data_IF_137287311818
#
_entry.id   IF_137287311818
#
_cell.length_a   1.000
_cell.length_b   1.000
_cell.length_c   1.000
_cell.angle_alpha   90.00
_cell.angle_beta   90.00
_cell.angle_gamma   90.00
#
_symmetry.space_group_name_H-M   'P 1'
#
loop_
_entity.id
_entity.type
_entity.pdbx_description
1 polymer ?
#
# COMPACT_ATOMS: atom_id res chain seq x y z
N UNK A 1 11.68 -28.83 66.85
CA UNK A 1 12.30 -29.23 65.71
C UNK A 1 12.90 -30.12 64.98
N UNK A 2 12.76 -30.06 63.73
CA UNK A 2 13.01 -31.33 62.85
C UNK A 2 12.39 -31.23 61.31
N UNK A 3 13.14 -30.34 60.33
CA UNK A 3 13.37 -30.90 59.37
C UNK A 3 12.61 -30.36 58.33
N UNK A 4 12.12 -29.07 57.15
CA UNK A 4 12.52 -29.17 55.84
C UNK A 4 12.12 -30.48 54.78
N UNK A 5 11.90 -29.54 53.63
CA UNK A 5 12.05 -29.24 52.18
C UNK A 5 10.64 -28.79 51.45
N UNK A 6 10.56 -27.58 50.49
CA UNK A 6 9.89 -27.23 50.11
C UNK A 6 9.85 -28.34 48.35
N UNK A 7 8.47 -28.50 47.59
CA UNK A 7 8.77 -28.73 46.50
C UNK A 7 7.25 -28.00 46.12
N UNK A 8 7.67 -27.13 45.31
CA UNK A 8 7.31 -26.68 43.56
C UNK A 8 6.47 -27.40 43.11
N UNK A 9 5.21 -26.67 42.67
CA UNK A 9 4.76 -25.80 41.22
C UNK A 9 4.08 -27.19 40.35
N UNK A 10 3.00 -27.20 40.29
CA UNK A 10 2.88 -27.82 38.36
C UNK A 10 1.31 -26.88 38.18
N UNK A 11 1.21 -25.56 38.39
CA UNK A 11 -0.12 -24.76 38.05
C UNK A 11 0.43 -25.37 36.10
N UNK A 12 -0.74 -26.49 36.19
CA UNK A 12 -1.35 -26.88 34.35
C UNK A 12 -2.13 -25.23 34.23
N UNK A 13 -1.51 -24.16 33.13
CA UNK A 13 -2.19 -24.02 32.34
C UNK A 13 -2.27 -24.59 30.87
N UNK A 14 -3.26 -25.15 30.82
CA UNK A 14 -3.59 -25.74 29.06
C UNK A 14 -4.13 -24.74 28.58
N UNK A 15 -2.79 -23.82 27.94
CA UNK A 15 -3.31 -22.84 26.79
C UNK A 15 -3.34 -23.92 25.62
N UNK A 16 -4.49 -24.19 25.24
CA UNK A 16 -4.40 -25.00 24.07
C UNK A 16 -4.33 -23.91 23.25
N UNK A 17 -3.58 -23.34 22.70
CA UNK A 17 -3.23 -23.09 21.37
C UNK A 17 -4.63 -22.65 19.99
N UNK A 18 -4.83 -21.00 20.35
CA UNK A 18 -5.53 -20.51 19.67
C UNK A 18 -4.40 -20.38 18.22
N UNK A 19 -4.42 -21.04 17.18
CA UNK A 19 -4.04 -20.43 15.73
C UNK A 19 -4.26 -19.13 15.79
N UNK A 20 -3.16 -18.23 16.05
CA UNK A 20 -3.23 -17.00 15.58
C UNK A 20 -2.86 -16.87 13.65
N UNK A 21 -4.68 -16.91 13.45
CA UNK A 21 -4.51 -16.55 11.94
C UNK A 21 -3.39 -15.65 11.66
N UNK A 22 -2.85 -15.69 10.62
CA UNK A 22 -1.40 -14.64 10.02
C UNK A 22 -2.54 -13.03 9.89
N UNK A 23 -2.16 -12.25 10.58
CA UNK A 23 -2.45 -11.52 10.06
C UNK A 23 -1.66 -10.81 8.53
N UNK A 24 -2.32 -9.73 7.44
CA UNK A 24 -1.56 -9.40 6.80
C UNK A 24 -0.65 -8.76 7.15
N UNK A 25 -0.18 -7.88 8.08
CA UNK A 25 0.88 -6.87 8.61
C UNK A 25 2.05 -8.05 8.90
N UNK A 26 1.35 -9.28 9.55
CA UNK A 26 2.33 -10.60 10.18
C UNK A 26 3.30 -10.69 8.70
N UNK A 27 1.92 -11.02 7.66
CA UNK A 27 2.45 -11.60 6.44
C UNK A 27 3.57 -10.79 5.74
N UNK A 28 3.33 -9.12 5.79
CA UNK A 28 4.21 -8.20 5.20
C UNK A 28 5.66 -8.35 5.98
N UNK A 29 5.48 -8.10 7.74
CA UNK A 29 6.43 -8.23 8.37
C UNK A 29 7.35 -9.37 7.77
N UNK A 30 6.96 -10.67 7.56
CA UNK A 30 7.54 -11.97 7.06
C UNK A 30 8.55 -11.99 6.05
N UNK A 31 7.38 -10.88 4.55
CA UNK A 31 8.00 -11.12 3.49
C UNK A 31 9.24 -10.40 3.33
N UNK A 32 10.10 -9.80 4.37
CA UNK A 32 11.48 -9.04 3.98
C UNK A 32 10.70 -7.50 3.60
N UNK A 33 10.16 -6.94 3.06
CA UNK A 33 9.69 -5.90 2.59
C UNK A 33 9.33 -4.80 3.68
N UNK A 34 9.19 -5.18 4.70
CA UNK A 34 9.26 -4.15 6.12
C UNK A 34 10.21 -4.52 6.87
N UNK A 35 11.53 -4.69 6.63
CA UNK A 35 12.54 -5.31 7.81
C UNK A 35 13.19 -4.57 8.70
N UNK A 36 13.12 -2.94 8.56
CA UNK A 36 13.35 -2.12 9.48
C UNK A 36 12.76 -1.07 10.59
N UNK A 37 11.51 -1.59 9.91
CA UNK A 37 10.20 -1.32 10.97
C UNK A 37 8.89 -1.82 10.96
N UNK A 38 8.07 -0.95 11.71
CA UNK A 38 6.68 -1.92 11.64
C UNK A 38 5.97 -1.55 10.70
N UNK A 39 5.56 -2.29 9.77
CA UNK A 39 4.87 -1.65 8.36
C UNK A 39 3.17 -1.23 9.09
N UNK A 40 2.93 -0.04 8.36
CA UNK A 40 1.49 1.11 8.91
C UNK A 40 0.89 0.22 7.20
N UNK A 41 -0.35 -0.21 7.19
CA UNK A 41 -0.81 -0.46 6.23
C UNK A 41 -2.07 0.73 5.54
N UNK A 42 -1.52 1.54 4.71
CA UNK A 42 -2.02 2.77 4.13
C UNK A 42 -3.23 2.62 3.07
N UNK A 43 -3.13 0.99 2.44
CA UNK A 43 -4.31 1.08 1.24
C UNK A 43 -4.28 -0.55 1.17
N UNK A 44 -5.82 -1.19 1.36
CA UNK A 44 -5.76 -2.80 1.31
C UNK A 44 -7.09 -2.64 -0.20
N UNK A 45 -6.92 -3.21 -0.80
CA UNK A 45 -7.91 -4.07 -1.46
C UNK A 45 -7.94 -5.64 -1.71
N UNK A 46 -8.78 -6.31 -0.49
CA UNK A 46 -9.22 -7.57 -1.13
C UNK A 46 -9.44 -8.10 -1.98
N UNK A 47 -10.18 -7.58 -2.94
CA UNK A 47 -10.52 -8.74 -4.54
C UNK A 47 -9.50 -8.34 -5.42
N UNK A 48 -8.76 -7.32 -5.45
CA UNK A 48 -7.18 -7.74 -6.42
C UNK A 48 -5.69 -8.09 -5.42
N UNK A 49 -6.29 -7.80 -4.09
CA UNK A 49 -4.80 -8.56 -3.28
C UNK A 49 -3.51 -7.46 -3.60
N UNK A 50 -3.83 -6.28 -3.52
CA UNK A 50 -3.22 -5.04 -3.27
C UNK A 50 -3.16 -4.70 -1.72
N UNK A 51 -1.96 -4.44 -1.74
CA UNK A 51 -1.35 -3.36 -0.37
C UNK A 51 -0.77 -2.41 -0.82
N UNK A 52 -0.94 -1.31 0.17
CA UNK A 52 0.22 0.06 0.03
C UNK A 52 0.03 0.31 1.77
N UNK A 53 1.56 0.24 2.02
CA UNK A 53 1.80 0.47 3.17
C UNK A 53 3.11 1.51 3.68
N UNK A 54 3.07 1.82 4.59
CA UNK A 54 4.54 2.71 5.03
C UNK A 54 5.46 1.97 5.87
N UNK A 55 6.86 2.06 5.54
CA UNK A 55 8.05 1.01 6.56
C UNK A 55 8.85 2.26 6.56
N UNK A 56 9.87 2.09 6.98
CA UNK A 56 11.37 2.59 6.69
C UNK A 56 12.03 1.52 6.28
N UNK A 57 13.37 2.26 5.64
CA UNK A 57 14.59 1.78 5.20
C UNK A 57 15.48 1.50 6.27
N UNK A 58 16.88 0.85 5.74
CA UNK A 58 18.20 0.68 6.93
C UNK A 58 18.55 2.35 7.53
N UNK A 59 17.90 3.11 6.67
CA UNK A 59 18.77 4.66 6.87
C UNK A 59 17.50 5.49 8.13
N UNK A 60 16.49 4.08 8.12
CA UNK A 60 15.45 5.42 8.91
C UNK A 60 14.35 6.20 7.99
N UNK A 61 14.77 6.24 7.15
CA UNK A 61 13.79 7.33 6.10
C UNK A 61 12.23 6.36 5.37
N UNK A 62 10.97 6.92 5.51
CA UNK A 62 10.51 7.17 5.13
C UNK A 62 10.28 6.27 3.64
N UNK A 63 9.83 4.91 3.36
CA UNK A 63 9.12 4.51 2.34
C UNK A 63 7.47 3.59 1.94
N UNK A 64 6.87 4.26 0.91
CA UNK A 64 5.94 3.68 0.81
C UNK A 64 6.22 2.31 -0.32
N UNK A 65 5.90 1.20 0.05
CA UNK A 65 5.75 0.23 -0.44
C UNK A 65 4.63 -0.26 -1.01
N UNK A 66 4.18 -0.49 -2.41
CA UNK A 66 3.20 -1.43 -3.02
C UNK A 66 3.49 -2.60 -3.19
N UNK A 67 2.80 -4.02 -2.60
CA UNK A 67 2.86 -4.81 -2.48
C UNK A 67 1.12 -5.68 -3.43
N UNK A 68 1.73 -7.16 -3.63
CA UNK A 68 0.52 -7.80 -3.79
C UNK A 68 0.74 -9.22 -2.51
N UNK A 69 -0.38 -9.54 -2.38
CA UNK A 69 -0.99 -10.90 -1.75
C UNK A 69 -2.11 -11.56 -2.13
N UNK A 70 -1.87 -12.73 -1.81
CA UNK A 70 -3.46 -13.98 -2.01
C UNK A 70 -3.72 -13.60 -0.63
N UNK A 71 -5.17 -14.47 -0.43
CA UNK A 71 -5.75 -14.84 1.14
C UNK A 71 -6.70 -15.91 0.85
N UNK A 72 -5.86 -16.70 1.40
CA UNK A 72 -6.10 -18.66 1.10
C UNK A 72 -6.54 -18.62 2.38
N UNK A 73 -8.18 -19.35 2.88
CA UNK A 73 -8.36 -19.87 4.68
C UNK A 73 -8.28 -18.52 5.18
N UNK A 74 -8.39 -17.32 5.04
CA UNK A 74 -7.54 -16.03 6.41
C UNK A 74 -5.97 -16.47 6.41
N UNK A 75 -5.68 -17.23 5.93
CA UNK A 75 -3.69 -16.51 5.95
C UNK A 75 -3.69 -16.12 4.77
N UNK A 76 -3.08 -14.93 4.80
CA UNK A 76 -2.06 -14.43 4.05
C UNK A 76 -0.86 -14.62 3.60
N UNK A 77 -0.33 -14.20 2.36
CA UNK A 77 0.42 -14.39 1.09
C UNK A 77 1.18 -13.78 0.71
N UNK A 78 1.80 -12.54 0.96
CA UNK A 78 2.40 -11.62 0.36
C UNK A 78 3.78 -12.19 -0.75
N UNK A 79 3.61 -11.70 -2.28
CA UNK A 79 4.62 -11.55 -2.83
C UNK A 79 5.70 -10.24 -3.00
N UNK A 80 6.87 -11.07 -2.84
CA UNK A 80 8.10 -9.62 -2.94
C UNK A 80 8.48 -9.92 -3.86
N UNK A 81 8.28 -10.48 -4.82
CA UNK A 81 8.88 -10.77 -6.86
C UNK A 81 8.17 -9.24 -7.46
N UNK A 82 7.09 -8.74 -7.01
CA UNK A 82 6.87 -7.73 -7.94
C UNK A 82 5.77 -6.75 -6.64
N UNK A 83 7.04 -6.25 -6.60
CA UNK A 83 7.28 -4.49 -5.48
C UNK A 83 7.21 -3.32 -6.37
N UNK A 84 6.73 -2.50 -5.71
CA UNK A 84 7.27 -0.94 -5.56
C UNK A 84 7.64 -0.72 -4.34
N UNK A 85 8.97 0.25 -4.38
CA UNK A 85 9.20 0.34 -3.08
C UNK A 85 9.60 2.06 -3.82
N UNK A 86 9.05 3.35 -2.62
CA UNK A 86 9.50 4.49 -3.25
C UNK A 86 9.79 5.50 -1.34
N UNK A 87 10.87 5.89 -1.92
CA UNK A 87 11.42 6.93 -0.65
C UNK A 87 10.25 7.91 -0.26
N UNK A 88 9.69 8.73 0.80
CA UNK A 88 8.77 9.70 0.93
C UNK A 88 9.33 10.74 1.83
N UNK A 89 9.22 11.81 1.48
CA UNK A 89 9.34 12.96 2.32
C UNK A 89 8.13 13.15 2.89
N UNK A 90 7.34 12.35 4.51
CA UNK A 90 5.76 12.37 4.70
C UNK A 90 5.86 13.56 5.74
N UNK A 91 7.23 14.44 6.00
CA UNK A 91 6.95 15.80 6.70
C UNK A 91 6.79 16.80 5.53
N UNK A 92 7.86 16.48 4.60
CA UNK A 92 7.61 17.77 4.15
C UNK A 92 7.72 17.67 2.30
N UNK A 93 6.16 18.11 2.06
CA UNK A 93 6.17 18.48 0.59
C UNK A 93 6.38 17.52 -0.37
N UNK A 94 5.66 16.19 -0.05
CA UNK A 94 5.72 15.14 -0.79
C UNK A 94 4.59 14.97 -1.86
N UNK A 95 4.18 14.69 -3.04
CA UNK A 95 2.62 14.39 -3.60
C UNK A 95 3.60 13.55 -4.82
N UNK A 96 2.97 12.36 -5.05
CA UNK A 96 3.35 11.46 -5.79
C UNK A 96 2.23 10.72 -6.61
N UNK A 97 2.29 10.76 -7.88
CA UNK A 97 1.64 9.67 -8.43
C UNK A 97 2.68 8.83 -9.82
N UNK A 98 2.39 7.62 -9.68
CA UNK A 98 2.56 6.01 -10.64
C UNK A 98 1.74 5.33 -11.13
N UNK A 99 1.89 5.59 -12.12
CA UNK A 99 1.56 4.29 -13.25
C UNK A 99 1.95 2.81 -13.16
N UNK A 100 0.84 1.99 -12.44
CA UNK A 100 1.56 0.24 -12.00
C UNK A 100 1.12 -0.86 -12.72
N UNK A 101 1.51 -1.87 -12.43
CA UNK A 101 0.51 -2.78 -13.48
C UNK A 101 1.16 -4.17 -12.12
N UNK A 102 -0.08 -4.77 -12.01
CA UNK A 102 -0.19 -6.74 -11.47
C UNK A 102 -0.11 -7.08 -12.48
N UNK A 103 0.52 -8.62 -12.87
CA UNK A 103 0.31 -9.62 -13.72
C UNK A 103 -1.00 -10.38 -12.89
N UNK A 104 -2.09 -10.66 -13.55
CA UNK A 104 -2.92 -11.94 -13.39
C UNK A 104 -2.48 -12.90 -14.03
N UNK A 105 -2.90 -13.91 -13.40
CA UNK A 105 -2.71 -15.45 -13.50
C UNK A 105 -2.99 -15.40 -15.06
N UNK A 106 -3.90 -14.48 -15.80
CA UNK A 106 -3.98 -14.88 -17.80
C UNK A 106 -3.26 -14.11 -18.74
N UNK A 107 -2.07 -13.35 -18.00
CA UNK A 107 -0.95 -13.10 -18.56
C UNK A 107 -1.83 -11.57 -19.38
N UNK A 108 -2.98 -11.30 -18.46
CA UNK A 108 -3.67 -9.70 -18.85
C UNK A 108 -3.03 -8.96 -17.37
N UNK A 109 -2.12 -8.23 -17.55
CA UNK A 109 -1.38 -7.29 -15.99
C UNK A 109 -2.60 -6.25 -16.52
N UNK A 110 -3.34 -6.09 -14.96
CA UNK A 110 -3.95 -5.32 -14.55
C UNK A 110 -3.23 -4.06 -14.27
N UNK A 111 -3.98 -2.85 -15.09
CA UNK A 111 -3.12 -1.87 -14.86
C UNK A 111 -3.77 -0.67 -13.77
N UNK A 112 -3.12 -0.20 -13.01
CA UNK A 112 -3.39 0.97 -11.99
C UNK A 112 -3.14 2.27 -11.71
N UNK A 113 -3.10 3.31 -11.83
CA UNK A 113 -2.85 4.55 -11.08
C UNK A 113 -3.04 4.99 -9.89
N UNK A 114 -1.59 4.93 -8.59
CA UNK A 114 -2.08 5.02 -7.51
C UNK A 114 -0.64 6.27 -7.00
N UNK A 115 -1.19 6.53 -5.87
CA UNK A 115 0.48 7.57 -5.34
C UNK A 115 -0.15 7.74 -3.79
N UNK A 116 0.32 9.10 -3.66
CA UNK A 116 0.64 9.36 -1.81
C UNK A 116 0.36 11.46 -1.96
N UNK A 117 -0.28 11.49 -1.12
CA UNK A 117 -0.43 13.33 -1.01
C UNK A 117 -0.11 13.57 0.50
N UNK A 118 1.07 13.52 0.81
CA UNK A 118 1.36 13.82 2.44
C UNK A 118 1.17 15.40 2.28
N UNK A 119 1.82 16.31 1.54
CA UNK A 119 1.54 17.84 2.19
C UNK A 119 0.56 18.59 2.21
N UNK A 120 -0.79 17.93 1.59
CA UNK A 120 -2.02 18.71 1.42
C UNK A 120 -3.16 18.19 2.37
N UNK A 121 -3.26 17.90 4.11
CA UNK A 121 -4.05 17.38 4.91
C UNK A 121 -5.48 17.79 4.30
N UNK A 122 -5.95 18.49 3.55
CA UNK A 122 -7.63 19.10 3.41
C UNK A 122 -7.77 18.68 1.86
N UNK A 123 -6.51 17.76 1.21
CA UNK A 123 -6.94 17.12 -0.44
C UNK A 123 -7.93 15.86 -0.05
N UNK A 124 -8.74 16.04 -0.68
CA UNK A 124 -10.16 14.71 -1.19
C UNK A 124 -9.83 14.04 -2.36
N UNK A 125 -9.42 14.52 -3.51
CA UNK A 125 -9.23 14.18 -4.82
C UNK A 125 -8.12 14.09 -5.25
N UNK A 126 -7.66 13.34 -6.26
CA UNK A 126 -6.82 13.54 -7.58
C UNK A 126 -7.62 13.41 -8.58
N UNK A 127 -7.75 14.47 -9.68
CA UNK A 127 -7.97 14.49 -11.30
C UNK A 127 -6.38 14.06 -12.03
N UNK A 128 -6.77 13.07 -13.04
CA UNK A 128 -5.68 12.63 -13.62
C UNK A 128 -5.84 12.38 -15.39
N UNK A 129 -5.01 12.54 -16.03
CA UNK A 129 -5.27 12.99 -17.58
C UNK A 129 -4.23 11.95 -18.37
N UNK A 130 -4.20 10.94 -18.79
CA UNK A 130 -3.34 10.02 -19.56
C UNK A 130 -3.32 10.18 -20.69
N UNK A 131 -2.30 10.47 -21.42
CA UNK A 131 -1.93 10.88 -22.82
C UNK A 131 -0.64 9.58 -23.44
N UNK A 132 -1.31 9.56 -24.71
CA UNK A 132 0.06 8.85 -25.99
C UNK A 132 1.07 9.62 -25.91
N UNK A 133 2.44 9.25 -26.76
CA UNK A 133 3.42 9.71 -27.03
C UNK A 133 2.86 10.96 -28.45
N UNK A 134 2.03 11.04 -28.81
CA UNK A 134 1.53 12.39 -29.57
C UNK A 134 0.89 13.50 -28.71
N UNK A 135 0.39 13.19 -27.47
CA UNK A 135 -0.41 14.27 -26.54
C UNK A 135 -1.51 14.06 -26.86
N UNK A 136 -1.62 13.22 -27.73
CA UNK A 136 -3.87 12.97 -27.26
C UNK A 136 -3.85 12.32 -25.89
N UNK A 137 -4.80 12.39 -25.65
CA UNK A 137 -5.81 12.23 -24.19
C UNK A 137 -6.09 10.50 -24.67
N UNK A 138 -5.75 9.78 -23.84
CA UNK A 138 -6.10 8.45 -24.00
C UNK A 138 -7.23 8.24 -22.71
N UNK A 139 -7.03 8.99 -21.95
CA UNK A 139 -7.96 8.85 -20.79
C UNK A 139 -7.86 10.06 -19.53
N UNK A 140 -9.40 9.92 -18.89
CA UNK A 140 -8.91 11.11 -17.91
C UNK A 140 -10.30 10.21 -16.73
N UNK A 141 -9.78 10.56 -15.07
CA UNK A 141 -10.78 10.24 -14.37
C UNK A 141 -10.35 10.88 -12.92
N UNK A 142 -11.46 11.00 -11.96
CA UNK A 142 -11.06 11.49 -10.66
C UNK A 142 -11.30 10.78 -9.89
N UNK A 143 -10.27 10.44 -9.09
CA UNK A 143 -10.21 9.54 -7.63
C UNK A 143 -10.32 10.15 -6.26
N UNK A 144 -10.91 9.34 -5.57
CA UNK A 144 -10.53 9.96 -3.72
C UNK A 144 -9.26 9.41 -3.43
N UNK A 145 -8.86 10.58 -2.22
CA UNK A 145 -7.73 10.46 -1.38
C UNK A 145 -7.99 9.50 0.00
N UNK A 146 -7.96 8.79 0.40
CA UNK A 146 -8.43 8.03 1.28
C UNK A 146 -8.03 9.00 2.75
N UNK A 147 -8.09 8.73 3.92
CA UNK A 147 -7.84 9.34 4.97
C UNK A 147 -6.78 8.95 5.37
N UNK A 148 -5.83 8.07 4.64
CA UNK A 148 -4.11 7.68 5.25
C UNK A 148 -3.46 8.51 3.83
N UNK A 149 -4.24 9.27 3.17
CA UNK A 149 -3.22 10.15 2.27
C UNK A 149 -3.06 9.49 1.16
N UNK A 150 -3.38 8.34 0.60
CA UNK A 150 -3.50 7.02 -0.72
C UNK A 150 -4.54 7.13 -1.42
N UNK A 151 -4.32 7.27 -2.83
CA UNK A 151 -5.43 6.66 -3.73
C UNK A 151 -4.99 6.02 -4.72
N UNK A 152 -5.78 5.04 -5.49
CA UNK A 152 -5.58 3.85 -6.26
C UNK A 152 -6.72 4.01 -7.06
N UNK A 153 -7.15 3.91 -8.67
CA UNK A 153 -7.99 3.81 -9.53
C UNK A 153 -7.14 2.99 -10.48
N UNK A 154 -7.78 2.05 -11.17
CA UNK A 154 -7.60 0.88 -12.19
C UNK A 154 -7.83 1.84 -13.08
N UNK A 155 -6.84 1.47 -14.63
CA UNK A 155 -6.68 2.10 -15.55
C UNK A 155 -7.31 0.69 -16.68
N UNK A 156 -8.73 1.18 -17.26
CA UNK A 156 -9.30 0.31 -18.05
C UNK A 156 -8.09 -0.31 -19.19
N UNK A 157 -8.41 -1.68 -19.39
CA UNK A 157 -7.71 -2.24 -20.67
C UNK A 157 -7.63 -2.02 -21.87
N UNK A 158 -8.57 -1.22 -22.29
CA UNK A 158 -8.37 -0.82 -23.58
C UNK A 158 -7.39 0.86 -23.84
N UNK A 159 -7.18 1.17 -22.64
CA UNK A 159 -6.38 2.27 -22.15
C UNK A 159 -4.78 1.76 -22.35
N UNK A 160 -4.16 1.56 -23.93
CA UNK A 160 -3.02 1.35 -24.33
C UNK A 160 -1.81 2.17 -24.55
N UNK A 161 -0.59 2.13 -24.69
CA UNK A 161 0.08 3.22 -24.39
C UNK A 161 0.74 4.19 -24.02
N UNK A 162 0.86 3.90 -22.65
CA UNK A 162 0.62 5.36 -21.62
C UNK A 162 2.53 5.50 -21.60
N UNK A 163 1.98 6.85 -22.18
CA UNK A 163 3.35 7.46 -21.88
C UNK A 163 3.40 9.04 -20.95
N UNK A 164 2.76 10.02 -20.65
CA UNK A 164 2.31 10.75 -20.29
C UNK A 164 1.46 11.22 -19.17
N UNK A 165 1.12 11.43 -17.88
CA UNK A 165 0.23 11.59 -16.66
C UNK A 165 0.17 12.69 -16.58
N UNK A 166 -0.72 13.91 -16.57
CA UNK A 166 -0.57 14.99 -15.73
C UNK A 166 -2.09 14.91 -14.57
N UNK A 167 -1.61 15.12 -13.40
CA UNK A 167 -2.57 15.46 -12.46
C UNK A 167 -2.54 16.54 -11.65
N UNK A 168 -3.98 16.76 -11.25
CA UNK A 168 -3.71 17.89 -9.78
C UNK A 168 -4.79 17.33 -8.78
N UNK A 169 -3.96 17.54 -7.60
CA UNK A 169 -4.52 17.64 -6.62
C UNK A 169 -5.78 18.60 -6.39
N UNK A 170 -6.86 18.40 -5.53
CA UNK A 170 -8.05 19.09 -5.01
C UNK A 170 -8.72 18.91 -3.60
N UNK A 171 -8.82 19.82 -3.26
CA UNK A 171 -9.83 20.04 -2.17
C UNK A 171 -11.28 19.32 -2.10
N UNK A 172 -12.02 19.65 -1.13
CA UNK A 172 -13.31 19.16 -1.30
C UNK A 172 -14.23 20.22 -2.11
N UNK A 173 -13.98 21.87 -1.76
CA UNK A 173 -14.59 22.52 -2.55
C UNK A 173 -13.91 22.58 -4.24
N UNK A 174 -13.07 21.85 -4.28
CA UNK A 174 -12.91 21.93 -6.00
C UNK A 174 -11.48 22.71 -5.97
N UNK A 175 -11.04 23.52 -5.12
CA UNK A 175 -9.84 24.16 -5.56
C UNK A 175 -8.73 23.58 -5.63
N UNK A 176 -7.84 23.76 -7.05
CA UNK A 176 -6.40 22.81 -7.04
C UNK A 176 -5.56 23.31 -5.81
N UNK A 177 -4.89 22.64 -5.40
CA UNK A 177 -4.05 22.47 -4.38
C UNK A 177 -2.77 22.34 -5.07
N UNK A 178 -2.55 21.62 -6.16
CA UNK A 178 -1.40 20.86 -6.52
C UNK A 178 -2.12 20.67 -7.95
N UNK A 179 -0.86 21.29 -8.81
CA UNK A 179 -1.02 20.89 -10.95
C UNK A 179 0.61 20.42 -10.98
N UNK A 180 0.72 19.10 -11.67
CA UNK A 180 1.74 18.25 -12.28
C UNK A 180 1.23 18.21 -13.77
N UNK A 181 1.38 19.40 -14.97
CA UNK A 181 1.27 19.34 -16.05
C UNK A 181 1.92 19.44 -16.92
#
# INVERSE_FOLDING_TARGET
MKKSLSILMFIGLIVVSGCSHSTLKEAIDNSGLAQYDEPEILYRNDDEGIVIFLTKDAEGSYIVCRGTYTKKNDRFKVDDSSHFARNVDIVNKYEFLTIDSIEDESNNPKRFIWGGVFHYPQAEKVQYIINDEEGNELHQNSTEINNKHIFLDTIPDDVKDLHEVNYQVLDAEGNILYDQS
#
